data_IF_329002242773
#
_entry.id   IF_329002242773
#
_cell.length_a   1.000
_cell.length_b   1.000
_cell.length_c   1.000
_cell.angle_alpha   90.00
_cell.angle_beta   90.00
_cell.angle_gamma   90.00
#
_symmetry.space_group_name_H-M   'P 1'
#
loop_
_entity.id
_entity.type
_entity.pdbx_description
1 polymer ?
#
# COMPACT_ATOMS: atom_id res chain seq x y z
N UNK A 1 28.55 -24.34 25.85
CA UNK A 1 27.61 -23.91 26.87
C UNK A 1 27.44 -22.44 26.61
N UNK A 2 26.64 -22.09 26.00
CA UNK A 2 25.94 -20.33 26.43
C UNK A 2 26.88 -19.50 26.57
N UNK A 3 27.44 -18.90 25.03
CA UNK A 3 27.89 -17.06 24.79
C UNK A 3 27.41 -16.69 23.70
N UNK A 4 26.87 -17.36 22.99
CA UNK A 4 25.89 -16.64 21.98
C UNK A 4 24.48 -16.17 22.05
N UNK A 5 23.61 -16.80 22.81
CA UNK A 5 22.42 -16.66 23.17
C UNK A 5 21.75 -15.84 24.04
N UNK A 6 22.29 -14.87 24.58
CA UNK A 6 21.93 -13.95 25.95
C UNK A 6 21.53 -12.59 25.54
N UNK A 7 21.82 -12.53 24.53
CA UNK A 7 21.91 -10.51 23.83
C UNK A 7 21.14 -10.16 22.64
N UNK A 8 20.10 -11.54 22.27
CA UNK A 8 19.14 -11.31 20.35
C UNK A 8 18.18 -10.22 21.57
N UNK A 9 18.81 -9.34 21.85
CA UNK A 9 17.92 -7.71 22.09
C UNK A 9 16.78 -7.85 20.86
N UNK A 10 15.44 -8.14 21.05
CA UNK A 10 14.75 -8.12 19.61
C UNK A 10 14.73 -6.70 19.76
N UNK A 11 15.29 -6.58 18.22
CA UNK A 11 15.32 -5.05 17.31
C UNK A 11 14.06 -4.92 17.51
N UNK A 12 13.65 -3.86 18.38
CA UNK A 12 12.00 -3.49 17.98
C UNK A 12 11.99 -2.74 16.89
N UNK A 13 11.86 -2.98 15.40
CA UNK A 13 11.31 -2.37 14.54
C UNK A 13 10.22 -1.11 15.07
N UNK A 14 9.95 -0.49 14.28
CA UNK A 14 8.22 0.70 14.16
C UNK A 14 7.64 -0.34 13.09
N UNK A 15 6.11 -0.57 13.71
CA UNK A 15 5.38 -0.66 13.28
C UNK A 15 4.99 -0.26 11.92
N UNK A 16 4.79 1.29 12.19
CA UNK A 16 4.89 2.06 10.50
C UNK A 16 5.91 1.34 9.70
N UNK A 17 6.96 1.41 10.11
CA UNK A 17 8.33 1.18 9.25
C UNK A 17 8.09 -0.26 8.83
N UNK A 18 7.67 -0.81 8.98
CA UNK A 18 7.39 -2.49 8.46
C UNK A 18 6.39 -2.33 8.08
N UNK A 19 5.06 -1.74 8.15
CA UNK A 19 3.91 -1.55 7.08
C UNK A 19 3.91 -0.83 6.08
N UNK A 20 4.87 0.58 5.93
CA UNK A 20 5.41 1.30 5.04
C UNK A 20 6.09 0.60 3.76
N UNK A 21 7.25 0.14 4.45
CA UNK A 21 7.94 -1.56 3.89
C UNK A 21 7.09 -2.17 2.77
N UNK A 22 6.65 -3.24 3.73
CA UNK A 22 5.20 -3.99 3.14
C UNK A 22 4.55 -3.11 1.94
N UNK A 23 4.04 -2.19 2.29
CA UNK A 23 2.60 -1.33 1.23
C UNK A 23 3.66 -1.18 -0.11
N UNK A 24 5.43 -0.92 0.55
CA UNK A 24 5.64 -0.36 -0.71
C UNK A 24 6.36 -1.93 -2.14
N UNK A 25 6.63 -2.77 -1.34
CA UNK A 25 6.63 -4.27 -1.80
C UNK A 25 5.53 -4.55 -2.36
N UNK A 26 3.94 -4.85 -1.80
CA UNK A 26 3.13 -5.07 -2.44
C UNK A 26 2.77 -4.23 -3.68
N UNK A 27 3.51 -3.37 -3.89
CA UNK A 27 2.86 -2.17 -5.21
C UNK A 27 4.09 -2.60 -5.90
N UNK A 28 5.05 -3.27 -5.95
CA UNK A 28 6.08 -3.40 -6.68
C UNK A 28 5.81 -4.43 -7.97
N UNK A 29 5.94 -3.84 -9.50
CA UNK A 29 6.22 -4.06 -10.81
C UNK A 29 7.13 -5.17 -11.27
N UNK A 30 6.80 -5.63 -12.06
CA UNK A 30 8.24 -6.27 -12.85
C UNK A 30 8.20 -7.61 -12.17
N UNK A 31 9.57 -8.40 -12.06
CA UNK A 31 9.75 -9.69 -11.30
C UNK A 31 8.78 -9.57 -10.17
N UNK A 32 8.45 -8.53 -9.50
CA UNK A 32 7.48 -9.18 -8.40
C UNK A 32 6.11 -8.70 -8.21
N UNK A 33 5.81 -8.57 -9.10
CA UNK A 33 4.51 -8.02 -9.50
C UNK A 33 3.68 -9.48 -9.16
N UNK A 34 2.51 -8.85 -8.06
CA UNK A 34 1.69 -10.12 -7.26
C UNK A 34 2.27 -11.33 -6.70
N UNK A 35 3.81 -10.84 -6.35
CA UNK A 35 4.36 -11.45 -5.43
C UNK A 35 3.73 -11.60 -3.91
N UNK A 36 3.86 -12.57 -3.24
CA UNK A 36 3.91 -12.05 -1.73
C UNK A 36 4.98 -11.27 -1.13
N UNK A 37 4.80 -10.49 -0.11
CA UNK A 37 5.85 -9.75 0.26
C UNK A 37 6.72 -10.44 1.34
N UNK A 38 6.32 -11.33 1.68
CA UNK A 38 6.69 -12.21 3.29
C UNK A 38 8.00 -12.34 3.19
N UNK A 39 8.74 -12.99 2.02
CA UNK A 39 10.37 -13.45 1.52
C UNK A 39 11.14 -12.07 1.71
N UNK A 40 10.84 -10.97 0.80
CA UNK A 40 10.99 -9.79 1.04
C UNK A 40 11.39 -8.69 2.36
N UNK A 41 9.68 -8.78 2.85
CA UNK A 41 9.67 -8.21 4.07
C UNK A 41 10.85 -8.98 5.23
N UNK A 42 10.52 -10.18 5.40
CA UNK A 42 11.43 -11.04 6.18
C UNK A 42 13.00 -10.95 5.85
N UNK A 43 13.41 -10.68 4.95
CA UNK A 43 14.89 -10.27 4.91
C UNK A 43 15.25 -8.75 5.68
N UNK A 44 14.24 -7.67 5.36
CA UNK A 44 14.64 -6.48 5.82
C UNK A 44 14.21 -6.48 7.17
N UNK A 45 13.43 -7.45 7.44
CA UNK A 45 12.93 -7.48 9.12
C UNK A 45 13.07 -9.19 9.54
N UNK A 46 14.71 -9.63 9.54
CA UNK A 46 14.65 -10.88 9.99
C UNK A 46 14.32 -11.35 11.46
N UNK A 47 14.10 -10.14 12.26
CA UNK A 47 13.57 -10.96 13.60
C UNK A 47 11.77 -10.81 13.80
N UNK A 48 11.25 -10.73 12.67
CA UNK A 48 9.72 -10.93 12.84
C UNK A 48 9.61 -12.76 12.07
N UNK A 49 8.79 -13.07 12.73
CA UNK A 49 7.82 -14.52 12.65
C UNK A 49 7.18 -14.45 11.84
N UNK A 50 7.12 -16.04 10.77
CA UNK A 50 5.84 -16.42 9.94
C UNK A 50 4.23 -15.47 10.04
N UNK A 51 4.20 -15.86 11.00
CA UNK A 51 2.77 -15.40 11.46
C UNK A 51 2.88 -13.91 11.64
N UNK A 52 3.93 -13.29 11.96
CA UNK A 52 3.74 -11.76 11.17
C UNK A 52 3.91 -10.99 10.29
N UNK A 53 4.84 -11.81 9.52
CA UNK A 53 5.18 -11.55 8.28
C UNK A 53 3.50 -11.52 7.18
N UNK A 54 2.88 -13.19 7.44
CA UNK A 54 1.73 -12.86 7.17
C UNK A 54 0.48 -11.89 7.45
N UNK A 55 0.63 -11.51 8.73
CA UNK A 55 -0.28 -10.62 9.03
C UNK A 55 0.09 -9.04 8.41
N UNK A 56 0.98 -8.84 8.33
CA UNK A 56 1.78 -7.38 7.23
C UNK A 56 0.82 -7.34 6.20
N UNK A 57 1.47 -8.68 5.71
CA UNK A 57 1.22 -9.17 4.14
C UNK A 57 -0.28 -8.61 4.16
N UNK A 58 -1.33 -9.21 4.69
CA UNK A 58 -3.08 -9.00 4.95
C UNK A 58 -3.23 -7.62 5.03
N UNK A 59 -2.21 -6.57 5.83
CA UNK A 59 -2.63 -5.51 6.13
C UNK A 59 -2.16 -4.56 4.75
N UNK A 60 -1.10 -4.61 4.73
CA UNK A 60 -0.17 -4.14 3.20
C UNK A 60 -1.41 -4.49 2.06
N UNK A 61 -1.73 -5.28 1.67
CA UNK A 61 -2.35 -5.37 0.51
C UNK A 61 -3.98 -5.33 0.61
N UNK A 62 -4.45 -5.49 1.71
CA UNK A 62 -5.68 -4.97 2.03
C UNK A 62 -6.00 -3.03 2.20
N UNK A 63 -5.10 -2.74 2.66
CA UNK A 63 -4.66 -1.29 2.21
C UNK A 63 -4.81 -0.30 0.92
N UNK A 64 -3.63 -1.51 -0.17
CA UNK A 64 -3.89 -1.53 -1.25
C UNK A 64 -4.77 -1.13 -1.94
N UNK A 65 -5.68 -2.41 -1.57
CA UNK A 65 -6.92 -2.84 -2.61
C UNK A 65 -7.64 -1.95 -2.23
N UNK A 66 -7.77 -1.54 -1.21
CA UNK A 66 -9.17 -0.60 -0.43
C UNK A 66 -8.45 0.95 -1.00
N UNK A 67 -7.74 1.35 -1.42
CA UNK A 67 -7.06 2.77 -1.92
C UNK A 67 -7.38 2.22 -3.80
N UNK A 68 -6.66 1.39 -4.17
CA UNK A 68 -7.13 1.30 -5.34
C UNK A 68 -8.67 1.06 -6.07
N UNK A 69 -9.19 0.66 -4.99
CA UNK A 69 -10.96 0.59 -5.37
C UNK A 69 -11.64 1.95 -4.83
N UNK A 70 -11.40 2.49 -3.88
CA UNK A 70 -11.77 3.82 -3.48
C UNK A 70 -11.70 4.61 -5.01
N UNK A 71 -10.21 4.77 -5.27
CA UNK A 71 -10.06 5.49 -7.13
C UNK A 71 -11.00 5.02 -8.12
N UNK A 72 -10.81 3.80 -8.39
CA UNK A 72 -11.94 3.10 -9.00
C UNK A 72 -13.33 3.49 -8.98
N UNK A 73 -14.25 3.28 -8.23
CA UNK A 73 -15.58 3.26 -7.82
C UNK A 73 -15.74 4.58 -7.74
N UNK A 74 -14.35 6.14 -7.38
CA UNK A 74 -14.68 7.35 -8.14
C UNK A 74 -14.65 7.67 -9.24
N UNK A 75 -13.88 7.32 -9.86
CA UNK A 75 -13.85 7.17 -11.49
C UNK A 75 -15.12 7.09 -12.04
N UNK A 76 -15.41 5.47 -11.87
CA UNK A 76 -16.58 4.66 -12.36
C UNK A 76 -17.77 5.71 -11.87
N UNK A 77 -18.49 6.37 -10.90
CA UNK A 77 -19.38 6.80 -10.57
C UNK A 77 -19.23 8.47 -10.81
N UNK A 78 -18.26 8.83 -12.23
CA UNK A 78 -18.17 10.05 -12.51
C UNK A 78 -17.81 10.33 -14.27
N UNK A 79 -18.12 9.18 -14.71
CA UNK A 79 -18.08 8.48 -16.18
C UNK A 79 -19.43 9.56 -16.64
N UNK A 80 -20.20 10.01 -16.52
CA UNK A 80 -21.53 11.32 -17.27
C UNK A 80 -20.40 12.21 -18.15
N UNK A 81 -21.19 12.16 -19.23
CA UNK A 81 -20.43 13.49 -19.88
C UNK A 81 -20.98 14.28 -19.82
N UNK A 82 -19.61 15.32 -19.09
CA UNK A 82 -19.74 16.64 -18.94
C UNK A 82 -19.48 16.57 -17.42
N UNK A 83 -19.45 15.72 -16.30
CA UNK A 83 -18.95 15.48 -15.08
C UNK A 83 -17.92 14.42 -14.80
N UNK A 84 -16.84 14.55 -15.20
CA UNK A 84 -15.39 14.40 -15.02
C UNK A 84 -15.05 15.08 -13.53
N UNK A 85 -14.86 14.17 -12.54
CA UNK A 85 -14.13 14.97 -11.76
C UNK A 85 -12.40 14.65 -12.05
N UNK A 86 -11.66 16.09 -11.36
CA UNK A 86 -10.58 16.68 -11.70
C UNK A 86 -9.65 15.83 -10.52
N UNK A 87 -8.36 15.33 -11.50
CA UNK A 87 -7.68 14.39 -11.01
C UNK A 87 -6.91 14.83 -9.52
N UNK A 88 -6.30 16.43 -9.07
CA UNK A 88 -6.01 16.50 -8.11
C UNK A 88 -7.56 16.89 -6.74
N UNK A 89 -8.34 17.05 -7.66
CA UNK A 89 -9.53 16.91 -6.57
C UNK A 89 -9.82 15.79 -5.67
N UNK A 90 -10.04 14.23 -6.88
CA UNK A 90 -9.66 13.25 -6.52
C UNK A 90 -8.74 12.61 -5.94
N UNK A 91 -7.36 13.28 -5.82
CA UNK A 91 -6.15 12.94 -5.21
C UNK A 91 -6.29 13.48 -3.59
N UNK A 92 -6.48 14.92 -3.30
CA UNK A 92 -6.94 15.14 -2.20
C UNK A 92 -8.37 14.42 -1.13
N UNK A 93 -9.48 14.09 -1.93
CA UNK A 93 -10.40 13.09 -1.08
C UNK A 93 -9.62 11.99 -1.24
N UNK A 94 -8.81 11.19 -1.94
CA UNK A 94 -8.33 9.95 -1.83
C UNK A 94 -7.41 10.25 -0.27
N UNK A 95 -6.20 11.21 -0.80
CA UNK A 95 -4.93 11.29 1.03
C UNK A 95 -5.79 11.33 1.61
N UNK A 96 -6.99 12.33 1.97
CA UNK A 96 -8.05 12.50 3.26
C UNK A 96 -8.25 10.97 3.80
N UNK A 97 -9.12 10.24 2.97
CA UNK A 97 -9.70 8.91 3.00
C UNK A 97 -8.81 8.40 3.56
N UNK A 98 -7.64 8.31 2.93
CA UNK A 98 -6.63 7.29 3.21
C UNK A 98 -6.05 7.14 4.66
N UNK A 99 -5.58 8.00 4.64
CA UNK A 99 -5.39 8.55 5.92
C UNK A 99 -5.62 8.64 7.29
N UNK A 100 -7.41 8.97 7.01
CA UNK A 100 -8.52 8.53 7.94
C UNK A 100 -8.50 6.95 8.30
N UNK A 101 -8.03 6.47 7.24
CA UNK A 101 -8.22 4.80 7.52
C UNK A 101 -7.08 4.18 7.69
N UNK A 102 -5.94 4.47 7.20
CA UNK A 102 -4.73 3.99 7.43
C UNK A 102 -3.87 5.00 7.88
N UNK A 103 -3.57 5.58 9.42
CA UNK A 103 -2.89 6.61 9.55
C UNK A 103 -1.36 6.43 9.38
N UNK A 104 -1.05 4.65 9.26
CA UNK A 104 0.47 4.07 9.23
C UNK A 104 1.31 5.10 8.16
N UNK A 105 0.13 4.62 7.23
CA UNK A 105 0.67 5.27 5.51
C UNK A 105 1.54 6.53 5.38
N UNK A 106 1.94 6.42 4.90
CA UNK A 106 3.53 7.67 4.29
C UNK A 106 3.15 8.17 3.29
N UNK A 107 3.56 9.48 2.92
CA UNK A 107 2.88 10.15 1.46
C UNK A 107 3.93 9.70 0.21
N UNK A 108 4.88 9.17 0.49
CA UNK A 108 5.14 7.82 -0.69
C UNK A 108 4.29 7.15 -1.01
N UNK A 109 4.13 6.26 -0.06
CA UNK A 109 2.90 5.14 -0.45
C UNK A 109 1.78 5.52 -0.75
N UNK A 110 1.34 7.05 0.07
CA UNK A 110 -0.10 7.45 -0.85
C UNK A 110 -0.03 7.85 -2.17
N UNK A 111 0.80 8.32 -2.79
CA UNK A 111 1.25 8.85 -4.09
C UNK A 111 1.27 7.85 -4.95
N UNK A 112 2.07 6.43 -4.82
CA UNK A 112 2.34 5.62 -4.89
C UNK A 112 0.52 4.68 -5.03
N UNK A 113 0.14 4.39 -4.31
CA UNK A 113 -1.51 4.04 -4.00
C UNK A 113 -2.30 4.42 -5.41
N UNK A 114 -2.47 6.19 -5.09
CA UNK A 114 -2.81 6.69 -5.74
C UNK A 114 -2.49 6.75 -7.40
N UNK A 115 -1.22 6.79 -7.69
CA UNK A 115 -0.89 6.45 -9.50
C UNK A 115 -0.87 5.31 -9.32
N UNK A 116 -0.78 3.76 -8.53
CA UNK A 116 -1.63 2.94 -9.37
C UNK A 116 -2.84 2.30 -9.90
N UNK A 117 -3.45 2.90 -8.95
CA UNK A 117 -4.86 3.25 -9.06
C UNK A 117 -5.55 3.89 -10.63
N UNK A 118 -4.68 4.96 -10.55
CA UNK A 118 -5.69 5.94 -11.62
C UNK A 118 -4.95 4.54 -12.50
N UNK A 119 -3.65 4.56 -13.05
CA UNK A 119 -3.22 3.44 -13.92
C UNK A 119 -4.24 2.13 -14.35
N UNK A 120 -4.80 1.31 -13.46
CA UNK A 120 -5.40 0.56 -13.66
C UNK A 120 -6.89 1.13 -14.10
N UNK A 121 -7.39 2.54 -13.52
CA UNK A 121 -9.00 2.53 -13.82
C UNK A 121 -8.19 3.24 -15.19
N UNK A 122 -7.91 3.71 -15.64
CA UNK A 122 -7.00 4.20 -17.24
C UNK A 122 -7.12 2.81 -17.97
N UNK A 123 -6.64 1.52 -17.56
CA UNK A 123 -6.80 1.12 -18.00
C UNK A 123 -8.28 0.27 -18.34
N UNK A 124 -9.14 0.05 -18.04
CA UNK A 124 -10.15 -0.17 -17.65
C UNK A 124 -11.37 0.96 -18.39
N UNK A 125 -10.77 2.05 -18.75
CA UNK A 125 -11.58 2.88 -19.37
C UNK A 125 -12.11 3.86 -18.35
N UNK A 126 -11.72 4.07 -17.62
CA UNK A 126 -12.20 5.14 -16.59
C UNK A 126 -10.96 6.18 -16.32
N UNK A 127 -11.22 7.18 -16.44
CA UNK A 127 -10.43 8.75 -16.49
C UNK A 127 -10.94 9.61 -15.53
N UNK A 128 -9.92 10.85 -15.11
CA UNK A 128 -10.70 11.92 -14.46
C UNK A 128 -10.51 13.01 -15.75
N UNK A 129 -10.84 14.22 -15.20
CA UNK A 129 -10.24 15.47 -15.73
C UNK A 129 -8.43 15.74 -15.69
N UNK A 130 -8.01 16.50 -16.45
CA UNK A 130 -6.74 16.94 -16.47
C UNK A 130 -6.83 18.11 -15.87
#
# INVERSE_FOLDING_TARGET
>A
MKLLELFRRRKNYNEADILNAGLDMAMEFGKNWLQPIQERLGKKFPALKNSRLDHYNKICRGAMKAGQKFIYDTLAANQEPGHKIDSKDLQVDFEQWMVARYPWVDQANLRRVFSQGMYYAWHDGYNSAD
#
